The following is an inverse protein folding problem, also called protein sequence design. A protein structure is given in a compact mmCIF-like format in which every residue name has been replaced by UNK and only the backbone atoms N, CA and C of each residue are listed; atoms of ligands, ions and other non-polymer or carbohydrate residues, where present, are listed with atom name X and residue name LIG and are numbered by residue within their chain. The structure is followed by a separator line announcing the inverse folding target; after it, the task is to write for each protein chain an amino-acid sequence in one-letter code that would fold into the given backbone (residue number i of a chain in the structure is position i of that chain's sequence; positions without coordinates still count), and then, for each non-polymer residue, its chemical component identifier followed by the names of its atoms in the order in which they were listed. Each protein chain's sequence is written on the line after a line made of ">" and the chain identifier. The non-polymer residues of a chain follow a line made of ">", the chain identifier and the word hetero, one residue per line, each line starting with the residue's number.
data_IF_086484174388
#
_entry.id   IF_086484174388
#
_cell.length_a   1.000
_cell.length_b   1.000
_cell.length_c   1.000
_cell.angle_alpha   90.00
_cell.angle_beta   90.00
_cell.angle_gamma   90.00
#
_symmetry.space_group_name_H-M   'P 1'
#
loop_
_entity.id
_entity.type
_entity.pdbx_description
1 polymer ?
#
# COMPACT_ATOMS: atom_id res chain seq x y z
N UNK A 1 -16.02 3.30 -14.42
CA UNK A 1 -15.96 2.79 -12.89
C UNK A 1 -14.98 3.71 -12.28
N UNK A 2 -15.15 4.23 -11.33
CA UNK A 2 -14.40 4.78 -10.69
C UNK A 2 -13.21 3.91 -9.10
N UNK A 3 -12.12 4.34 -9.21
CA UNK A 3 -10.86 3.62 -8.35
C UNK A 3 -10.62 4.86 -7.47
N UNK A 4 -10.91 4.34 -6.36
CA UNK A 4 -10.70 5.29 -5.02
C UNK A 4 -10.22 4.32 -3.92
N UNK A 5 -9.55 5.42 -2.64
CA UNK A 5 -9.08 4.51 -1.62
C UNK A 5 -10.48 3.56 -0.58
N UNK A 6 -10.38 2.59 -0.57
CA UNK A 6 -11.23 2.34 0.75
C UNK A 6 -11.46 2.97 1.62
N UNK A 7 -12.71 3.12 1.89
CA UNK A 7 -13.18 3.79 3.17
C UNK A 7 -13.87 3.02 4.22
N UNK A 8 -14.23 2.98 5.39
CA UNK A 8 -14.57 2.02 6.67
C UNK A 8 -16.02 1.29 6.26
N UNK A 9 -16.95 2.13 5.80
CA UNK A 9 -18.18 2.57 4.90
C UNK A 9 -18.38 1.26 3.72
N UNK A 10 -16.90 1.00 3.05
CA UNK A 10 -17.06 0.02 2.15
C UNK A 10 -17.23 -1.11 2.61
N UNK A 11 -16.59 -1.31 3.72
CA UNK A 11 -16.35 -2.70 4.13
C UNK A 11 -17.47 -3.72 4.13
N UNK A 12 -18.84 -3.52 4.74
CA UNK A 12 -19.68 -4.91 4.48
C UNK A 12 -19.63 -5.19 2.88
N UNK A 13 -19.58 -4.19 1.99
CA UNK A 13 -19.35 -4.30 0.61
C UNK A 13 -18.52 -4.80 -0.23
N UNK A 14 -16.92 -4.46 0.14
CA UNK A 14 -16.12 -5.37 0.05
C UNK A 14 -15.92 -7.03 0.62
N UNK A 15 -16.50 -7.02 1.86
CA UNK A 15 -16.54 -8.84 2.35
C UNK A 15 -17.69 -9.11 1.72
N UNK A 16 -18.88 -8.72 1.37
CA UNK A 16 -19.80 -9.27 0.46
C UNK A 16 -19.36 -9.88 -0.83
N UNK A 17 -18.29 -8.87 -1.46
CA UNK A 17 -17.65 -9.03 -2.83
C UNK A 17 -16.95 -10.09 -2.72
N UNK A 18 -15.51 -10.33 -1.27
CA UNK A 18 -15.21 -11.31 -1.77
C UNK A 18 -15.58 -12.54 -1.19
N UNK A 19 -16.65 -12.83 -0.58
CA UNK A 19 -17.38 -13.76 -0.28
C UNK A 19 -17.84 -14.73 -1.60
N UNK A 20 -18.00 -13.53 -2.29
CA UNK A 20 -19.18 -13.93 -3.99
C UNK A 20 -17.83 -14.21 -5.51
N UNK A 21 -16.63 -13.89 -4.51
CA UNK A 21 -15.64 -14.00 -5.59
C UNK A 21 -14.76 -14.86 -5.29
N UNK A 22 -14.56 -15.08 -4.27
CA UNK A 22 -12.84 -16.25 -3.09
C UNK A 22 -13.54 -16.89 -2.29
N UNK A 23 -12.86 -18.01 -1.91
CA UNK A 23 -13.03 -19.11 -0.93
C UNK A 23 -12.65 -19.12 0.43
N UNK A 24 -11.22 -17.95 0.24
CA UNK A 24 -10.89 -17.19 1.05
C UNK A 24 -11.55 -16.07 1.84
N UNK A 25 -11.79 -16.45 3.13
CA UNK A 25 -12.58 -15.27 3.45
C UNK A 25 -12.36 -15.11 5.16
N UNK A 26 -12.91 -14.04 5.70
CA UNK A 26 -12.26 -12.95 6.78
C UNK A 26 -13.64 -12.14 7.62
N UNK A 27 -13.18 -12.56 8.49
CA UNK A 27 -14.09 -11.72 9.57
C UNK A 27 -14.05 -10.51 9.58
N UNK A 28 -15.09 -9.28 9.60
CA UNK A 28 -15.35 -8.28 9.44
C UNK A 28 -14.41 -7.28 10.01
N UNK A 29 -13.85 -8.06 11.11
CA UNK A 29 -12.79 -7.12 12.70
C UNK A 29 -11.39 -7.40 11.58
N UNK A 30 -10.91 -8.10 10.62
CA UNK A 30 -9.86 -8.13 9.99
C UNK A 30 -9.68 -7.08 9.07
N UNK A 31 -10.70 -6.75 8.23
CA UNK A 31 -10.72 -5.79 7.52
C UNK A 31 -11.10 -4.37 8.15
N UNK A 32 -11.82 -4.18 9.08
CA UNK A 32 -11.17 -3.31 10.22
C UNK A 32 -9.85 -2.64 10.43
N UNK A 33 -9.20 -3.94 10.80
CA UNK A 33 -7.73 -4.12 11.38
C UNK A 33 -7.07 -3.26 10.07
N UNK A 34 -6.96 -3.69 8.99
CA UNK A 34 -6.52 -3.28 7.43
C UNK A 34 -6.93 -2.01 7.46
N UNK A 35 -7.89 -1.35 7.47
CA UNK A 35 -8.27 0.15 7.13
C UNK A 35 -7.95 0.76 8.11
N UNK A 36 -7.80 0.51 9.40
CA UNK A 36 -7.53 1.56 10.28
C UNK A 36 -5.48 1.59 10.71
N UNK A 37 -4.92 -0.01 10.32
CA UNK A 37 -4.05 0.10 10.30
C UNK A 37 -2.92 0.79 9.23
N UNK A 38 -3.30 0.72 8.38
CA UNK A 38 -2.90 1.06 6.59
C UNK A 38 -4.14 1.65 5.72
N UNK A 39 -4.51 2.52 6.01
CA UNK A 39 -6.08 3.20 5.59
C UNK A 39 -5.69 3.61 4.06
N UNK A 40 -4.43 3.77 3.75
CA UNK A 40 -3.93 4.49 1.98
C UNK A 40 -3.51 3.05 1.21
N UNK A 41 -3.37 1.94 1.86
CA UNK A 41 -2.88 0.77 0.89
C UNK A 41 -4.01 0.12 0.45
N UNK A 42 -5.35 0.18 0.89
CA UNK A 42 -6.48 -0.52 0.12
C UNK A 42 -7.41 0.36 -0.52
N UNK A 43 -7.59 -0.34 -1.78
CA UNK A 43 -8.69 0.45 -2.41
C UNK A 43 -9.51 -0.14 -3.21
N UNK A 44 -10.68 0.44 -3.62
CA UNK A 44 -12.05 -0.10 -4.48
C UNK A 44 -12.15 0.47 -5.98
N UNK A 45 -12.68 -0.84 -6.31
CA UNK A 45 -13.16 -0.30 -8.16
C UNK A 45 -15.29 0.22 -7.59
N UNK A 46 -15.98 1.33 -8.01
CA UNK A 46 -17.33 1.24 -7.92
C UNK A 46 -17.35 1.65 -9.13
N UNK A 47 -19.15 1.06 -9.00
CA UNK A 47 -19.65 1.17 -10.17
C UNK A 47 -20.46 2.98 -9.80
N UNK A 48 -20.40 3.77 -10.60
CA UNK A 48 -20.92 4.90 -10.18
C UNK A 48 -22.22 5.61 -11.05
N UNK A 49 -22.26 4.42 -12.40
CA UNK A 49 -23.50 4.71 -12.77
C UNK A 49 -24.16 4.24 -12.67
N UNK A 50 -24.39 3.12 -11.82
CA UNK A 50 -25.15 2.69 -11.21
C UNK A 50 -26.35 3.58 -10.67
N UNK A 51 -27.96 3.86 -11.03
CA UNK A 51 -28.45 4.40 -10.67
C UNK A 51 -29.27 3.98 -9.09
N UNK A 52 -29.24 4.74 -7.84
CA UNK A 52 -29.55 4.66 -6.23
C UNK A 52 -31.15 4.41 -6.88
N UNK A 53 -31.25 3.48 -6.29
CA UNK A 53 -32.63 3.33 -5.70
C UNK A 53 -33.12 3.99 -4.44
N UNK A 54 -32.40 3.92 -3.53
CA UNK A 54 -33.02 5.07 -2.53
C UNK A 54 -31.79 5.77 -1.81
N UNK A 55 -32.23 6.84 -0.95
CA UNK A 55 -30.94 7.87 -0.59
C UNK A 55 -30.03 6.84 -0.19
N UNK A 56 -30.35 5.82 1.07
CA UNK A 56 -29.23 5.28 1.47
C UNK A 56 -28.32 3.84 1.04
N UNK A 57 -28.73 4.16 -0.47
CA UNK A 57 -28.10 2.84 -1.49
C UNK A 57 -26.72 2.74 -1.15
N UNK A 58 -25.95 2.23 -0.77
CA UNK A 58 -24.71 2.51 -1.33
C UNK A 58 -23.75 2.18 -1.60
N UNK A 59 -22.34 2.81 -2.28
CA UNK A 59 -21.90 2.92 -3.17
C UNK A 59 -21.11 1.21 -3.93
N UNK A 60 -21.51 0.72 -4.98
CA UNK A 60 -22.35 -0.42 -5.85
C UNK A 60 -19.82 -1.07 -6.00
N UNK A 61 -19.61 -1.37 -4.84
CA UNK A 61 -17.98 -2.08 -5.44
C UNK A 61 -18.30 -3.29 -6.08
N UNK A 62 -17.63 -2.96 -7.03
CA UNK A 62 -17.60 -4.71 -7.88
C UNK A 62 -15.88 -4.57 -8.28
N UNK A 63 -15.04 -3.67 -7.80
CA UNK A 63 -13.59 -4.90 -7.07
C UNK A 63 -12.72 -4.03 -6.35
N UNK A 64 -12.04 -5.00 -5.25
CA UNK A 64 -11.07 -3.78 -4.68
C UNK A 64 -9.88 -5.12 -4.37
N UNK A 65 -9.08 -4.17 -3.81
CA UNK A 65 -7.60 -5.08 -3.39
C UNK A 65 -7.13 -4.13 -1.83
N UNK A 66 -7.23 -4.87 -1.19
CA UNK A 66 -7.18 -5.42 0.50
C UNK A 66 -5.85 -5.75 0.82
N UNK A 67 -4.61 -4.55 1.50
CA UNK A 67 -3.47 -4.75 0.89
C UNK A 67 -2.93 -3.82 2.81
N UNK A 68 -1.83 -4.85 3.08
CA UNK A 68 -1.40 -4.52 4.43
C UNK A 68 0.51 -4.24 4.25
N UNK A 69 0.94 -3.72 4.97
CA UNK A 69 2.60 -3.63 5.16
C UNK A 69 2.94 -5.33 6.49
N UNK A 70 3.96 -5.64 5.72
CA UNK A 70 4.19 -6.78 6.86
C UNK A 70 5.55 -6.19 7.96
N UNK A 71 4.40 -6.79 9.28
CA UNK A 71 4.89 -5.83 10.58
C UNK A 71 6.24 -6.56 11.10
N UNK A 72 6.08 -8.05 10.84
CA UNK A 72 6.93 -8.45 11.13
C UNK A 72 8.11 -9.24 10.21
N UNK A 73 8.43 -8.47 8.63
CA UNK A 73 9.51 -9.15 8.12
C UNK A 73 10.31 -9.93 8.14
N UNK A 74 10.63 -11.19 8.13
CA UNK A 74 11.90 -12.40 8.33
C UNK A 74 13.10 -12.31 7.88
N UNK A 75 13.14 -11.28 7.00
CA UNK A 75 14.30 -10.82 6.17
C UNK A 75 14.68 -9.32 6.71
N UNK A 76 14.14 -8.84 7.32
CA UNK A 76 13.94 -7.75 7.99
C UNK A 76 14.04 -6.25 6.88
N UNK A 77 13.09 -6.60 5.71
CA UNK A 77 12.78 -5.37 4.41
C UNK A 77 11.75 -5.03 4.94
N UNK A 78 11.26 -4.23 4.98
CA UNK A 78 10.51 -3.36 5.12
C UNK A 78 9.63 -3.95 3.39
N UNK A 79 8.28 -4.32 3.58
CA UNK A 79 7.10 -4.38 2.49
C UNK A 79 5.89 -4.86 2.43
N UNK A 80 5.54 -4.30 1.39
CA UNK A 80 3.83 -4.73 1.30
C UNK A 80 3.43 -6.44 1.20
N UNK A 81 2.28 -6.30 1.59
CA UNK A 81 1.69 -7.80 1.41
C UNK A 81 0.15 -7.43 0.60
N UNK A 82 -0.13 -8.38 -0.29
CA UNK A 82 -1.58 -8.31 -0.69
C UNK A 82 -2.36 -9.08 -0.17
N UNK A 83 -3.17 -8.80 1.25
CA UNK A 83 -3.74 -10.07 1.41
C UNK A 83 -4.90 -10.35 0.86
N UNK A 84 -5.63 -9.27 -0.17
CA UNK A 84 -6.93 -10.26 -1.24
C UNK A 84 -7.25 -9.61 -2.33
N UNK A 85 -7.19 -9.60 -3.24
CA UNK A 85 -7.84 -8.87 -4.57
C UNK A 85 -9.23 -9.69 -5.42
N UNK A 86 -9.90 -9.05 -5.76
CA UNK A 86 -11.33 -9.51 -6.46
C UNK A 86 -11.68 -8.36 -7.14
N UNK A 87 -12.31 -9.04 -8.15
CA UNK A 87 -12.93 -8.12 -9.63
C UNK A 87 -14.15 -9.43 -9.94
N UNK A 88 -15.71 -8.31 -9.49
CA UNK A 88 -16.78 -8.97 -9.92
C UNK A 88 -16.61 -10.00 -11.17
N UNK A 89 -16.99 -10.96 -11.29
CA UNK A 89 -17.17 -11.72 -12.85
C UNK A 89 -17.54 -10.83 -13.96
N UNK A 90 -18.67 -10.02 -13.45
CA UNK A 90 -19.37 -9.14 -14.52
C UNK A 90 -18.49 -7.83 -15.08
N UNK A 91 -17.34 -7.91 -13.94
CA UNK A 91 -16.15 -6.58 -14.53
C UNK A 91 -15.00 -6.38 -14.21
N UNK A 92 -14.92 -8.04 -14.72
CA UNK A 92 -13.57 -8.86 -15.42
C UNK A 92 -13.31 -8.07 -16.70
N UNK A 93 -11.97 -8.59 -17.31
CA UNK A 93 -11.37 -7.42 -18.27
C UNK A 93 -11.23 -6.15 -18.70
N UNK A 94 -11.76 -5.39 -17.91
CA UNK A 94 -12.12 -4.34 -17.67
C UNK A 94 -10.22 -3.35 -17.20
N UNK A 95 -9.46 -4.24 -16.94
CA UNK A 95 -8.33 -3.49 -16.41
C UNK A 95 -7.96 -3.08 -14.66
N UNK A 96 -9.60 -3.62 -14.19
CA UNK A 96 -9.55 -3.12 -12.94
C UNK A 96 -8.60 -3.34 -11.87
N UNK A 97 -8.31 -4.75 -12.15
CA UNK A 97 -7.18 -5.75 -11.43
C UNK A 97 -6.20 -5.11 -10.92
N UNK A 98 -5.47 -5.00 -12.50
CA UNK A 98 -4.06 -3.94 -12.57
C UNK A 98 -4.19 -2.81 -11.88
N UNK A 99 -5.09 -1.83 -11.93
CA UNK A 99 -5.16 -0.61 -12.11
C UNK A 99 -5.29 -0.45 -10.09
N UNK A 100 -6.16 -1.18 -9.77
CA UNK A 100 -6.15 -1.60 -8.02
C UNK A 100 -4.62 -1.55 -7.88
N UNK A 101 -3.80 -2.62 -7.89
CA UNK A 101 -2.89 -3.01 -7.83
C UNK A 101 -1.67 -2.44 -8.18
N UNK A 102 -1.62 -1.10 -9.03
CA UNK A 102 -0.80 -0.03 -9.70
C UNK A 102 -0.81 1.21 -8.18
N UNK A 103 -1.93 1.23 -7.72
CA UNK A 103 -2.47 2.32 -6.95
C UNK A 103 -2.09 2.35 -5.51
N UNK A 104 -2.19 0.24 -5.20
CA UNK A 104 -1.92 -0.19 -3.74
C UNK A 104 -0.07 0.04 -3.55
N UNK A 105 0.58 -0.07 -5.02
CA UNK A 105 1.90 -0.50 -4.88
C UNK A 105 2.74 1.18 -5.25
N UNK A 106 1.94 1.71 -5.62
CA UNK A 106 2.20 3.25 -5.32
C UNK A 106 1.98 3.78 -4.09
N UNK A 107 1.11 3.50 -3.25
CA UNK A 107 1.08 4.06 -1.82
C UNK A 107 2.00 2.97 -1.12
N UNK A 108 2.19 1.74 -1.29
CA UNK A 108 3.31 1.48 -0.24
C UNK A 108 4.79 1.86 -0.30
N UNK A 109 5.24 2.13 -1.74
CA UNK A 109 6.47 2.76 -1.87
C UNK A 109 6.17 4.41 -1.46
N UNK A 110 4.92 5.04 -1.57
CA UNK A 110 5.37 6.68 -1.38
C UNK A 110 5.17 6.59 0.08
N UNK A 111 4.40 6.17 0.63
CA UNK A 111 3.97 6.26 2.38
C UNK A 111 4.79 5.27 3.31
N UNK A 112 5.26 4.14 3.15
CA UNK A 112 6.19 3.40 3.61
C UNK A 112 6.80 2.64 3.56
N UNK A 113 7.62 3.22 2.41
CA UNK A 113 9.09 3.16 1.82
C UNK A 113 9.65 1.63 1.38
N UNK A 114 8.36 0.69 1.15
CA UNK A 114 8.68 -0.29 0.84
C UNK A 114 9.36 -0.91 -0.29
N UNK A 115 10.09 -2.07 -0.21
CA UNK A 115 11.14 -2.50 -1.17
C UNK A 115 10.54 -3.34 -2.01
N UNK A 116 9.69 -3.94 -1.44
CA UNK A 116 9.03 -4.72 -2.62
C UNK A 116 7.68 -5.17 -1.69
N UNK A 117 6.74 -5.80 -2.76
CA UNK A 117 5.20 -6.53 -2.59
C UNK A 117 5.23 -8.03 -3.07
N UNK A 118 4.60 -8.71 -1.76
CA UNK A 118 4.71 -10.08 -1.74
C UNK A 118 2.87 -10.25 -2.02
N UNK A 119 2.86 -12.05 -2.36
CA UNK A 119 1.70 -11.97 -2.30
C UNK A 119 1.40 -13.48 -2.63
N UNK A 120 0.24 -14.34 -1.96
CA UNK A 120 0.47 -15.62 -2.59
C UNK A 120 -1.21 -15.86 -3.47
N UNK A 121 -1.17 -16.83 -4.21
CA UNK A 121 -1.82 -17.65 -5.42
C UNK A 121 -1.73 -18.86 -5.77
N UNK A 122 -3.16 -19.63 -5.60
CA UNK A 122 -3.44 -20.56 -6.16
C UNK A 122 -2.54 -21.26 -7.22
N UNK A 123 -1.75 -22.58 -7.48
CA UNK A 123 -0.69 -22.98 -8.68
C UNK A 123 -1.95 -23.25 -9.73
N UNK A 124 -3.27 -23.26 -9.59
CA UNK A 124 -4.24 -23.22 -10.72
C UNK A 124 -5.04 -22.67 -11.34
N UNK A 125 -4.89 -21.13 -10.56
CA UNK A 125 -5.68 -20.22 -10.76
C UNK A 125 -4.96 -19.84 -12.32
N UNK A 126 -5.02 -19.51 -13.25
CA UNK A 126 -4.57 -19.39 -14.46
C UNK A 126 -4.94 -17.75 -15.15
N UNK A 127 -6.06 -17.47 -14.65
CA UNK A 127 -6.17 -15.98 -14.82
C UNK A 127 -5.49 -14.78 -13.66
N UNK A 128 -5.35 -15.16 -12.32
CA UNK A 128 -4.54 -14.68 -11.71
C UNK A 128 -2.94 -14.69 -11.59
N UNK A 129 -2.47 -15.38 -12.22
CA UNK A 129 -1.24 -16.07 -12.91
C UNK A 129 -0.69 -15.07 -13.77
N UNK A 130 -2.05 -15.34 -14.91
CA UNK A 130 -1.35 -13.83 -15.94
C UNK A 130 -1.60 -13.19 -15.47
N UNK A 131 -2.49 -12.27 -14.81
CA UNK A 131 -2.48 -10.81 -14.24
C UNK A 131 -1.00 -10.44 -14.05
N UNK A 132 -0.42 -11.65 -12.23
CA UNK A 132 0.69 -11.49 -12.12
C UNK A 132 1.92 -11.14 -12.56
N UNK A 133 2.01 -12.04 -13.39
CA UNK A 133 3.36 -12.26 -14.26
C UNK A 133 3.17 -11.74 -14.87
N UNK A 134 2.43 -11.97 -16.54
CA UNK A 134 2.46 -11.11 -17.39
C UNK A 134 2.00 -10.06 -17.39
N UNK A 135 0.92 -8.98 -16.60
CA UNK A 135 0.17 -7.60 -16.88
C UNK A 135 1.48 -6.54 -15.89
N UNK A 136 1.68 -7.21 -14.31
CA UNK A 136 2.37 -6.56 -13.59
C UNK A 136 3.57 -6.91 -13.22
N UNK A 137 4.22 -8.01 -13.65
CA UNK A 137 5.65 -8.49 -13.20
C UNK A 137 6.13 -8.93 -12.45
N UNK A 138 5.16 -10.04 -11.30
CA UNK A 138 5.69 -10.40 -10.54
C UNK A 138 5.94 -11.88 -10.90
N UNK A 139 7.42 -12.22 -10.27
CA UNK A 139 8.31 -12.98 -10.44
C UNK A 139 7.88 -14.16 -9.07
N UNK A 140 7.84 -15.35 -9.25
CA UNK A 140 7.72 -16.50 -7.97
C UNK A 140 8.86 -16.89 -7.39
N UNK A 141 8.69 -16.49 -5.93
CA UNK A 141 10.24 -16.70 -5.02
C UNK A 141 10.02 -17.85 -5.06
N UNK A 142 8.74 -18.50 -4.12
CA UNK A 142 8.88 -20.10 -3.95
C UNK A 142 7.50 -20.69 -3.93
N UNK A 143 7.55 -22.03 -3.97
CA UNK A 143 6.38 -22.78 -3.59
C UNK A 143 6.00 -23.13 -2.19
N UNK A 144 4.93 -22.86 -1.72
CA UNK A 144 4.40 -22.91 -0.33
C UNK A 144 3.12 -24.41 -0.02
N UNK A 145 3.83 -25.03 -0.11
CA UNK A 145 2.53 -26.97 -0.02
C UNK A 145 1.62 -26.81 1.14
N UNK A 146 0.83 -27.39 0.40
CA UNK A 146 -0.67 -27.39 1.41
C UNK A 146 -0.45 -26.04 2.32
N UNK A 147 -0.60 -24.74 1.21
CA UNK A 147 -1.07 -23.49 1.63
C UNK A 147 -2.33 -23.33 2.14
N UNK A 148 -3.47 -23.63 1.41
CA UNK A 148 -4.79 -23.42 1.09
C UNK A 148 -5.27 -25.10 1.37
N UNK A 149 -6.20 -24.46 2.88
CA UNK A 149 -7.17 -25.32 3.44
C UNK A 149 -7.49 -26.86 3.22
N UNK A 150 -7.83 -26.72 1.74
CA UNK A 150 -8.01 -27.48 0.71
C UNK A 150 -6.81 -28.57 0.44
N UNK A 151 -6.02 -28.23 1.02
CA UNK A 151 -4.53 -28.55 0.24
C UNK A 151 -3.86 -28.50 -0.86
N UNK A 152 -4.15 -27.15 -1.43
CA UNK A 152 -3.73 -27.23 -2.51
C UNK A 152 -2.52 -25.71 -2.42
N UNK A 153 -1.32 -25.65 -3.21
CA UNK A 153 0.14 -25.65 -3.30
C UNK A 153 -0.21 -24.16 -3.47
N UNK A 154 0.36 -22.94 -3.05
CA UNK A 154 0.56 -21.39 -3.44
C UNK A 154 1.92 -21.21 -4.17
N UNK A 155 2.07 -20.50 -4.87
CA UNK A 155 2.93 -19.87 -5.87
C UNK A 155 2.69 -18.60 -4.29
N UNK A 156 4.47 -18.62 -3.64
CA UNK A 156 4.61 -16.87 -2.80
C UNK A 156 5.50 -15.90 -4.23
N UNK A 157 5.03 -15.04 -4.66
CA UNK A 157 5.07 -14.37 -5.64
C UNK A 157 5.84 -12.57 -5.01
N UNK A 158 6.29 -12.57 -5.64
CA UNK A 158 7.08 -10.89 -5.32
C UNK A 158 7.25 -10.11 -6.29
N UNK A 159 7.21 -8.57 -6.43
CA UNK A 159 7.96 -7.38 -7.30
C UNK A 159 8.64 -6.43 -6.88
N UNK A 160 9.83 -6.51 -6.99
CA UNK A 160 10.45 -5.04 -6.73
C UNK A 160 9.87 -3.53 -7.06
N UNK A 161 10.08 -3.16 -6.43
CA UNK A 161 9.93 -1.49 -5.98
C UNK A 161 10.43 -0.66 -6.56
N UNK A 162 11.81 -0.75 -6.67
CA UNK A 162 13.17 0.02 -6.96
C UNK A 162 12.71 1.16 -8.19
N UNK A 163 12.35 0.43 -9.45
CA UNK A 163 11.82 1.17 -10.33
C UNK A 163 11.02 2.06 -10.00
N UNK A 164 10.19 2.34 -9.78
CA UNK A 164 9.05 2.95 -8.96
C UNK A 164 9.24 3.60 -8.41
N UNK A 165 10.21 3.66 -6.89
CA UNK A 165 10.62 4.54 -5.61
C UNK A 165 11.47 5.65 -6.97
N UNK A 166 12.39 4.95 -7.78
CA UNK A 166 13.32 6.13 -8.84
C UNK A 166 12.24 7.34 -9.60
N UNK A 167 11.49 6.41 -10.20
CA UNK A 167 10.07 7.39 -11.14
C UNK A 167 9.62 8.27 -9.75
N UNK A 168 9.05 7.82 -9.28
CA UNK A 168 8.42 8.81 -7.63
C UNK A 168 9.38 9.29 -7.11
N UNK A 169 10.81 9.42 -6.99
CA UNK A 169 11.71 10.57 -6.97
C UNK A 169 12.17 11.82 -7.76
N UNK A 170 11.78 11.20 -9.20
CA UNK A 170 12.30 12.13 -10.25
C UNK A 170 10.98 12.76 -9.92
N UNK A 171 9.46 12.57 -10.05
CA UNK A 171 8.19 12.92 -10.77
C UNK A 171 8.23 14.02 -9.16
N UNK A 172 8.66 13.54 -7.82
CA UNK A 172 8.47 14.51 -7.09
C UNK A 172 10.13 16.00 -6.96
N UNK A 173 10.57 15.27 -7.58
CA UNK A 173 11.99 16.58 -7.88
C UNK A 173 11.69 17.60 -9.02
N UNK A 174 10.85 16.92 -10.20
CA UNK A 174 10.05 17.79 -11.28
C UNK A 174 9.09 18.48 -10.76
N UNK A 175 7.76 18.00 -9.59
CA UNK A 175 7.13 18.77 -8.95
C UNK A 175 7.46 20.21 -7.77
N UNK A 176 8.51 19.56 -7.19
CA UNK A 176 8.65 20.34 -6.03
C UNK A 176 10.59 21.22 -6.40
N UNK A 177 11.01 20.74 -7.41
CA UNK A 177 11.61 21.55 -7.93
C UNK A 177 12.97 22.42 -6.99
N UNK A 178 14.17 21.74 -6.70
CA UNK A 178 14.77 22.20 -5.81
C UNK A 178 15.02 22.89 -5.06
N UNK A 179 13.87 23.53 -4.31
CA UNK A 179 13.75 25.05 -3.51
C UNK A 179 14.80 24.51 -2.01
N UNK A 180 15.62 25.19 -2.33
CA UNK A 180 16.94 26.15 -1.65
C UNK A 180 16.11 26.56 -0.64
N UNK A 181 15.72 26.22 0.23
CA UNK A 181 15.26 26.80 1.51
C UNK A 181 15.87 27.95 1.49
N UNK A 182 15.82 29.02 1.29
CA UNK A 182 16.27 30.63 1.57
C UNK A 182 15.85 31.14 2.99
N UNK A 183 16.75 30.75 3.88
CA UNK A 183 16.47 31.12 4.97
C UNK A 183 15.79 32.89 5.17
N UNK A 184 14.89 33.48 4.63
CA UNK A 184 14.25 34.26 4.73
C UNK A 184 14.05 35.48 6.20
N UNK A 185 13.98 34.20 7.06
CA UNK A 185 14.06 34.67 8.85
C UNK A 185 15.66 35.15 9.32
N UNK A 186 14.96 36.88 9.01
CA UNK A 186 15.79 37.88 9.96
C UNK A 186 15.99 36.62 11.57
N UNK A 187 17.14 36.84 12.04
CA UNK A 187 17.37 36.09 13.24
C UNK A 187 16.62 36.82 14.27
N UNK A 188 15.68 35.99 15.15
CA UNK A 188 15.07 36.70 16.03
C UNK A 188 15.35 36.49 17.44
N UNK A 189 16.35 37.41 18.09
CA UNK A 189 16.69 37.13 19.44
C UNK A 189 18.58 37.00 19.72
N UNK A 190 19.29 37.06 20.95
CA UNK A 190 20.58 37.11 20.98
C UNK A 190 20.90 35.61 20.78
N UNK A 191 20.02 34.85 21.33
CA UNK A 191 20.71 33.35 21.09
C UNK A 191 21.35 32.63 19.57
N UNK A 192 20.99 33.55 18.65
CA UNK A 192 21.28 33.23 17.32
C UNK A 192 22.84 33.14 16.86
N UNK A 193 24.05 33.65 17.85
CA UNK A 193 25.38 33.95 17.58
C UNK A 193 26.02 32.46 17.79
N UNK A 194 25.14 31.94 18.26
CA UNK A 194 26.36 29.98 18.71
C UNK A 194 26.71 29.64 17.44
N UNK A 195 26.89 29.55 16.74
CA UNK A 195 27.64 28.50 15.39
C UNK A 195 27.77 27.15 15.42
N UNK A 196 26.46 26.32 16.01
CA UNK A 196 26.38 24.90 16.12
C UNK A 196 26.67 24.96 14.88
N UNK A 197 27.23 23.63 14.33
CA UNK A 197 27.17 22.63 13.17
C UNK A 197 25.72 22.62 12.62
N UNK A 198 25.01 23.06 11.67
CA UNK A 198 24.26 22.53 11.57
C UNK A 198 23.95 21.58 10.33
N UNK A 199 23.49 20.41 11.18
CA UNK A 199 23.21 19.40 10.11
C UNK A 199 21.79 19.64 9.20
N UNK A 200 22.62 19.74 7.32
CA UNK A 200 21.49 19.68 6.59
C UNK A 200 20.77 18.90 6.27
N UNK A 201 19.19 18.74 6.84
CA UNK A 201 18.37 17.99 5.95
C UNK A 201 17.58 18.57 4.95
N UNK A 202 17.46 17.55 3.65
CA UNK A 202 16.39 17.60 2.94
C UNK A 202 15.25 18.05 3.14
N UNK A 203 14.64 19.18 2.78
CA UNK A 203 13.18 19.33 2.78
C UNK A 203 12.33 18.19 2.33
N UNK A 204 11.49 17.69 3.27
CA UNK A 204 10.47 16.54 3.29
C UNK A 204 11.30 15.31 3.75
N UNK A 205 11.84 14.93 4.92
CA UNK A 205 12.35 14.08 5.56
C UNK A 205 12.32 14.78 6.71
N UNK A 206 10.71 14.06 7.23
CA UNK A 206 10.09 14.18 8.71
C UNK A 206 11.09 13.42 9.28
N UNK A 207 12.11 14.20 10.66
CA UNK A 207 12.41 13.31 11.55
C UNK A 207 11.40 12.21 12.10
N UNK A 208 11.71 11.08 12.23
CA UNK A 208 10.64 10.44 12.80
C UNK A 208 10.48 10.97 14.67
N UNK A 209 9.85 10.48 15.41
CA UNK A 209 9.31 11.04 17.07
C UNK A 209 10.88 10.30 17.46
N UNK A 210 11.77 9.09 17.01
CA UNK A 210 12.67 8.30 17.30
C UNK A 210 14.13 9.41 17.51
N UNK A 211 14.17 10.00 16.00
CA UNK A 211 15.30 10.97 15.66
C UNK A 211 15.18 12.59 16.16
N UNK A 212 14.09 12.41 16.98
CA UNK A 212 14.07 13.94 17.88
C UNK A 212 14.58 13.76 19.92
N UNK A 213 14.30 12.97 20.00
CA UNK A 213 15.08 11.92 21.22
C UNK A 213 16.77 12.84 21.38
N UNK A 214 16.74 13.61 22.50
CA UNK A 214 18.00 13.81 22.59
C UNK A 214 18.82 12.60 23.58
N UNK A 215 19.68 11.94 23.14
CA UNK A 215 20.11 11.16 23.76
C UNK A 215 20.99 11.77 24.88
N UNK A 216 20.56 12.05 26.10
CA UNK A 216 21.19 11.88 27.67
C UNK A 216 22.06 11.10 27.75
N UNK A 217 23.35 11.66 27.33
CA UNK A 217 24.69 11.24 27.85
C UNK A 217 25.14 11.54 29.51
N UNK A 218 23.92 10.76 30.30
CA UNK A 218 24.47 11.30 31.58
C UNK A 218 24.53 10.19 31.95
N UNK A 219 24.91 8.86 31.68
CA UNK A 219 24.84 7.60 32.40
C UNK A 219 26.71 6.71 31.80
N UNK A 220 27.56 7.69 32.19
CA UNK A 220 28.68 7.40 32.53
C UNK A 220 29.62 8.26 33.39
N UNK A 221 29.42 7.96 34.57
CA UNK A 221 30.26 8.30 35.74
C UNK A 221 30.43 7.40 37.00
#
# INVERSE_FOLDING_TARGET
>A
MDIRVLRPEDIPHVQLANITNLPENYFCKYYLYHAMSWPQLSYVAVDVSRPQKTPYDPPKIVGYVLAKMEEEPTDGVQHGHITSLSVMRTHRRLGLAEKLMRQSQRAMAETFNAHYVSLHVRVSNQAALHLYRNTLGFTVDKVEAKYYADGEDAYSMRIELADLKEQLKEEEEEIFGASEGVDEGEAVGSEGAAAGKKQKVKVGRGKGVVDLVEKNEAAAA
#
